data_IF_666106396425
#
_entry.id   IF_666106396425
#
_cell.length_a   1.000
_cell.length_b   1.000
_cell.length_c   1.000
_cell.angle_alpha   90.00
_cell.angle_beta   90.00
_cell.angle_gamma   90.00
#
_symmetry.space_group_name_H-M   'P 1'
#
loop_
_entity.id
_entity.type
_entity.pdbx_description
1 polymer ?
#
# COMPACT_ATOMS: atom_id res chain seq x y z
N UNK A 1 -4.42 5.87 5.95
CA UNK A 1 -3.71 5.99 4.52
C UNK A 1 -3.82 7.24 4.02
N UNK A 2 -2.49 8.02 3.56
CA UNK A 2 -2.36 8.82 3.51
C UNK A 2 -1.59 9.61 1.77
N UNK A 3 -2.35 10.24 1.21
CA UNK A 3 -1.29 10.41 -0.44
C UNK A 3 -0.20 10.88 0.26
N UNK A 4 1.08 10.46 -0.76
CA UNK A 4 2.07 11.48 -0.56
C UNK A 4 2.57 11.73 -1.64
N UNK A 5 2.49 11.07 -2.79
CA UNK A 5 2.73 11.29 -4.29
C UNK A 5 1.99 11.06 -5.46
N UNK A 6 1.53 11.28 -6.26
CA UNK A 6 1.01 11.74 -7.31
C UNK A 6 1.26 11.62 -8.57
N UNK A 7 1.22 11.04 -9.79
CA UNK A 7 1.85 10.92 -11.21
C UNK A 7 0.55 10.53 -12.09
N UNK A 8 0.97 10.58 -13.06
CA UNK A 8 -0.23 9.92 -14.05
C UNK A 8 -0.24 8.63 -14.16
N UNK A 9 0.80 8.11 -13.49
CA UNK A 9 0.83 6.43 -13.77
C UNK A 9 0.51 6.04 -12.79
N UNK A 10 0.97 6.25 -11.36
CA UNK A 10 0.98 5.85 -10.00
C UNK A 10 0.64 6.81 -9.06
N UNK A 11 -0.32 6.24 -7.84
CA UNK A 11 -0.65 6.99 -6.27
C UNK A 11 0.38 6.41 -5.49
N UNK A 12 0.80 7.18 -4.80
CA UNK A 12 1.43 6.52 -3.30
C UNK A 12 1.06 7.43 -2.40
N UNK A 13 0.95 6.14 -1.29
CA UNK A 13 -0.19 6.14 -0.04
C UNK A 13 0.80 5.96 0.75
N UNK A 14 1.22 5.95 2.38
CA UNK A 14 1.76 6.03 2.98
C UNK A 14 0.84 5.63 4.18
N UNK A 15 1.20 4.31 4.98
CA UNK A 15 0.25 3.94 5.93
C UNK A 15 1.56 3.45 7.11
N UNK A 16 1.14 4.06 8.18
CA UNK A 16 1.55 3.86 9.44
C UNK A 16 1.49 1.94 9.88
N UNK A 17 2.52 1.50 9.96
CA UNK A 17 2.20 -0.05 10.76
C UNK A 17 3.14 -0.08 12.22
N UNK A 18 3.05 -0.64 12.99
CA UNK A 18 3.97 -1.06 14.01
C UNK A 18 5.18 -1.29 13.82
N UNK A 19 6.22 -0.85 13.81
CA UNK A 19 7.71 -1.12 13.51
C UNK A 19 7.96 -0.28 12.48
N UNK A 20 6.69 0.46 11.46
CA UNK A 20 7.51 1.64 10.53
C UNK A 20 6.73 1.88 9.43
N UNK A 21 6.79 2.23 8.43
CA UNK A 21 5.18 2.54 7.49
C UNK A 21 5.26 1.04 6.20
N UNK A 22 4.37 1.35 5.69
CA UNK A 22 4.03 0.69 4.26
C UNK A 22 3.69 1.87 3.20
N UNK A 23 4.76 1.50 2.08
CA UNK A 23 4.29 2.54 0.95
C UNK A 23 3.35 2.02 0.12
N UNK A 24 1.88 1.95 -0.14
CA UNK A 24 1.11 1.81 -1.19
C UNK A 24 1.31 1.94 -2.40
N UNK A 25 1.27 1.49 -3.62
CA UNK A 25 1.79 1.99 -4.94
C UNK A 25 0.18 1.72 -5.70
N UNK A 26 -0.29 2.39 -6.10
CA UNK A 26 -1.76 2.08 -7.14
C UNK A 26 -1.32 2.60 -8.29
N UNK A 27 -1.62 2.06 -9.07
CA UNK A 27 -0.88 2.17 -10.65
C UNK A 27 -2.31 2.11 -11.33
N UNK A 28 -2.11 3.33 -12.37
CA UNK A 28 -3.36 3.68 -13.41
C UNK A 28 -4.16 2.18 -13.96
N UNK A 29 -3.51 1.27 -14.10
CA UNK A 29 -3.35 -0.52 -14.51
C UNK A 29 -4.76 -1.01 -13.47
N UNK A 30 -4.63 -0.65 -12.21
CA UNK A 30 -5.36 -1.43 -11.35
C UNK A 30 -4.11 -2.18 -10.35
N UNK A 31 -3.29 -2.61 -10.36
CA UNK A 31 -2.23 -3.06 -10.25
C UNK A 31 -1.50 -2.06 -8.66
N UNK A 32 -1.60 -3.27 -7.69
CA UNK A 32 -1.23 -2.59 -6.33
C UNK A 32 0.28 -3.40 -5.99
N UNK A 33 1.59 -2.74 -5.87
CA UNK A 33 2.60 -2.94 -5.03
C UNK A 33 2.73 -2.29 -3.32
N UNK A 34 3.52 -3.17 -3.01
CA UNK A 34 4.10 -2.13 -1.18
C UNK A 34 4.97 -2.27 -1.11
N UNK A 35 5.47 -1.85 -0.39
CA UNK A 35 7.04 -1.47 -0.41
C UNK A 35 7.30 -0.75 1.56
N UNK A 36 8.25 -1.26 1.82
CA UNK A 36 8.20 -0.90 3.26
C UNK A 36 10.24 -1.02 3.22
N UNK A 37 10.79 0.11 4.48
CA UNK A 37 12.00 0.18 4.90
C UNK A 37 12.66 -1.30 4.86
N UNK A 38 11.86 -2.39 5.79
CA UNK A 38 12.60 -3.51 6.15
C UNK A 38 11.31 -4.55 5.87
N UNK A 39 11.79 -5.25 4.93
CA UNK A 39 11.07 -6.60 4.72
C UNK A 39 10.29 -7.46 5.71
N UNK A 40 10.84 -7.63 6.68
CA UNK A 40 10.21 -8.16 8.02
C UNK A 40 8.70 -7.31 8.36
N UNK A 41 8.83 -6.01 8.16
CA UNK A 41 7.47 -5.04 8.25
C UNK A 41 6.78 -4.88 7.13
N UNK A 42 7.03 -5.49 6.07
CA UNK A 42 6.05 -6.18 4.49
C UNK A 42 5.50 -7.05 4.71
N UNK A 43 6.70 -8.55 5.06
CA UNK A 43 6.08 -9.91 5.26
C UNK A 43 4.87 -10.09 6.85
N UNK A 44 5.24 -9.10 7.75
CA UNK A 44 3.93 -9.65 9.17
C UNK A 44 3.10 -8.27 8.24
N UNK A 45 3.20 -7.31 7.63
CA UNK A 45 1.93 -6.93 7.30
C UNK A 45 0.98 -7.67 6.28
N UNK A 46 1.52 -8.23 5.28
CA UNK A 46 1.13 -9.05 4.13
C UNK A 46 -0.44 -9.86 4.92
N UNK A 47 0.30 -10.27 5.94
CA UNK A 47 -0.87 -11.63 6.98
C UNK A 47 -1.77 -10.63 7.89
N UNK A 48 -1.95 -9.23 7.85
CA UNK A 48 -2.73 -8.63 8.41
C UNK A 48 -3.66 -8.64 7.64
N UNK A 49 -5.38 -8.30 8.23
CA UNK A 49 -6.61 -7.82 8.09
C UNK A 49 -6.60 -6.37 7.55
N UNK A 50 -5.55 -5.65 7.83
CA UNK A 50 -4.85 -4.44 6.83
C UNK A 50 -4.98 -4.68 5.42
N UNK A 51 -4.09 -5.05 5.23
CA UNK A 51 -3.59 -5.36 3.69
C UNK A 51 -5.05 -6.19 3.16
N UNK A 52 -5.58 -7.39 3.52
CA UNK A 52 -6.44 -7.22 2.48
C UNK A 52 -7.72 -6.54 2.64
N UNK A 53 -7.83 -5.42 3.45
CA UNK A 53 -8.79 -4.13 3.57
C UNK A 53 -8.40 -3.05 2.72
N UNK A 54 -7.10 -3.55 2.39
CA UNK A 54 -6.38 -2.20 1.45
C UNK A 54 -6.49 -2.54 0.26
N UNK A 55 -6.09 -3.61 -0.30
CA UNK A 55 -6.74 -4.51 -1.28
C UNK A 55 -7.83 -4.36 -1.79
N UNK A 56 -9.22 -5.12 -1.09
CA UNK A 56 -10.59 -4.48 -1.44
C UNK A 56 -10.63 -3.36 -1.94
N UNK A 57 -10.48 -2.26 -1.39
CA UNK A 57 -10.61 -0.92 -1.40
C UNK A 57 -10.35 -0.35 -2.36
N UNK A 58 -8.56 -0.58 -2.76
CA UNK A 58 -8.05 0.02 -3.78
C UNK A 58 -8.32 -0.73 -4.93
N UNK A 59 -8.57 -1.68 -5.62
CA UNK A 59 -9.01 -2.46 -6.56
C UNK A 59 -10.18 -2.38 -6.78
N UNK A 60 -11.32 -2.27 -5.83
CA UNK A 60 -12.53 -1.99 -6.52
C UNK A 60 -12.59 -0.35 -7.26
N UNK A 61 -11.73 0.59 -6.81
CA UNK A 61 -12.18 1.98 -7.15
C UNK A 61 -11.71 2.69 -9.03
N UNK A 62 -11.66 1.01 -9.60
CA UNK A 62 -11.11 1.18 -11.20
C UNK A 62 -12.22 1.37 -11.66
#
# INVERSE_FOLDING_TARGET
>A
MILIAENREVKIYRHNTVGGWINVYQFKNGELSFGAKKISTLNRFEKTQVYKAICRVLTHKI
#
